data_IF_787397912669
#
_entry.id   IF_787397912669
#
_cell.length_a   1.000
_cell.length_b   1.000
_cell.length_c   1.000
_cell.angle_alpha   90.00
_cell.angle_beta   90.00
_cell.angle_gamma   90.00
#
_symmetry.space_group_name_H-M   'P 1'
#
loop_
_entity.id
_entity.type
_entity.pdbx_description
1 polymer ?
#
# COMPACT_ATOMS: atom_id res chain seq x y z
N UNK A 1 15.72 2.85 -27.98
CA UNK A 1 16.54 3.38 -27.65
C UNK A 1 17.10 2.14 -26.81
N UNK A 2 18.64 2.32 -26.35
CA UNK A 2 20.00 1.39 -25.77
C UNK A 2 19.42 1.65 -24.80
N UNK A 3 18.81 0.48 -23.21
CA UNK A 3 18.61 0.50 -22.28
C UNK A 3 20.24 0.16 -21.41
N UNK A 4 20.41 1.12 -20.41
CA UNK A 4 21.91 1.11 -20.10
C UNK A 4 21.44 0.81 -18.37
N UNK A 5 22.31 -0.41 -18.41
CA UNK A 5 22.33 -0.88 -17.03
C UNK A 5 23.47 -0.40 -16.28
N UNK A 6 22.92 0.95 -15.86
CA UNK A 6 24.09 1.62 -14.93
C UNK A 6 24.38 1.43 -13.38
N UNK A 7 23.46 0.56 -12.78
CA UNK A 7 23.73 0.07 -11.38
C UNK A 7 25.26 -1.21 -11.46
N UNK A 8 24.57 -1.90 -12.72
CA UNK A 8 25.83 -2.88 -12.85
C UNK A 8 26.95 -2.03 -13.45
N UNK A 9 26.52 -0.98 -13.86
CA UNK A 9 28.07 0.11 -14.79
C UNK A 9 28.93 0.42 -13.03
N UNK A 10 28.08 0.83 -12.18
CA UNK A 10 28.61 1.02 -11.08
C UNK A 10 28.92 0.20 -10.12
N UNK A 11 28.30 -0.89 -9.84
CA UNK A 11 28.89 -2.03 -8.95
C UNK A 11 30.33 -2.71 -9.50
N UNK A 12 30.52 -2.75 -11.01
CA UNK A 12 31.99 -2.80 -11.26
C UNK A 12 33.13 -1.96 -11.02
N UNK A 13 32.79 -0.88 -10.65
CA UNK A 13 33.76 0.38 -10.51
C UNK A 13 33.77 0.28 -9.07
N UNK A 14 32.56 0.39 -7.76
CA UNK A 14 32.56 -0.09 -6.91
C UNK A 14 33.64 -1.29 -6.47
N UNK A 15 33.33 -2.46 -7.39
CA UNK A 15 34.54 -3.93 -6.96
C UNK A 15 35.69 -3.39 -7.19
N UNK A 16 36.48 -2.79 -8.01
CA UNK A 16 37.20 -2.13 -8.46
C UNK A 16 38.28 -1.11 -7.23
N UNK A 17 37.10 -0.29 -6.49
CA UNK A 17 37.30 0.51 -5.67
C UNK A 17 37.63 -0.25 -3.79
N UNK A 18 37.06 -1.13 -3.99
CA UNK A 18 36.27 -1.88 -2.71
C UNK A 18 37.52 -2.93 -2.42
N UNK A 19 38.09 -3.18 -3.54
CA UNK A 19 39.53 -4.17 -3.83
C UNK A 19 40.73 -3.25 -3.53
N UNK A 20 40.84 -2.20 -3.31
CA UNK A 20 42.14 -1.20 -3.17
C UNK A 20 41.77 -0.71 -2.15
N UNK A 21 40.82 -0.38 -1.08
CA UNK A 21 40.52 0.01 0.34
C UNK A 21 40.36 -0.96 0.46
N UNK A 22 39.24 -2.20 0.43
CA UNK A 22 38.51 -3.07 1.22
C UNK A 22 38.87 -3.13 3.01
N UNK A 23 40.64 -3.35 2.99
CA UNK A 23 40.90 -3.53 4.43
C UNK A 23 41.14 -2.33 5.45
N UNK A 24 40.96 -1.30 4.90
CA UNK A 24 40.44 0.06 5.51
C UNK A 24 39.49 0.42 6.04
N UNK A 25 37.98 -0.05 6.09
CA UNK A 25 36.62 -0.16 6.09
C UNK A 25 36.31 -0.95 6.98
N UNK A 26 35.58 -0.66 7.92
CA UNK A 26 34.27 -1.72 8.96
C UNK A 26 33.06 -1.77 7.56
N UNK A 27 32.35 -2.74 7.74
CA UNK A 27 31.40 -3.00 7.12
C UNK A 27 30.63 -1.88 7.29
N UNK A 28 30.33 -0.99 8.23
CA UNK A 28 28.98 0.03 8.72
C UNK A 28 30.23 1.08 7.58
N UNK A 29 30.61 1.37 7.83
CA UNK A 29 31.35 2.58 6.75
C UNK A 29 31.54 2.48 5.82
N UNK A 30 31.30 1.30 5.32
CA UNK A 30 30.20 0.83 3.50
C UNK A 30 29.78 0.43 3.06
N UNK A 31 28.39 0.71 4.03
CA UNK A 31 26.92 0.97 4.12
C UNK A 31 26.55 2.42 3.65
N UNK A 32 27.55 3.63 4.56
CA UNK A 32 27.47 4.77 4.61
C UNK A 32 28.07 5.43 3.40
N UNK A 33 29.37 4.86 3.12
CA UNK A 33 29.97 5.57 2.16
C UNK A 33 29.55 4.96 0.57
N UNK A 34 28.48 3.74 0.32
CA UNK A 34 28.32 3.39 -1.14
C UNK A 34 27.16 4.39 -2.00
N UNK A 35 26.17 4.82 -0.80
CA UNK A 35 24.97 5.66 -1.31
C UNK A 35 26.03 7.36 -2.00
N UNK A 36 26.71 7.81 -0.95
CA UNK A 36 28.19 8.94 -1.78
C UNK A 36 28.28 8.40 -3.14
N UNK A 37 29.03 7.49 -2.92
CA UNK A 37 29.78 7.03 -4.22
C UNK A 37 28.72 7.12 -5.53
N UNK A 38 27.25 6.15 -5.00
CA UNK A 38 26.72 6.34 -6.36
C UNK A 38 26.11 7.42 -6.92
N UNK A 39 26.08 8.66 -6.14
CA UNK A 39 25.69 9.96 -6.39
C UNK A 39 26.54 10.58 -7.04
N UNK A 40 28.15 10.19 -6.48
CA UNK A 40 28.91 11.05 -7.73
C UNK A 40 29.03 10.25 -8.80
N UNK A 41 28.73 9.27 -8.79
CA UNK A 41 28.67 7.90 -10.43
C UNK A 41 27.59 9.26 -11.23
N UNK A 42 26.87 9.48 -10.89
CA UNK A 42 25.51 9.83 -11.18
C UNK A 42 26.42 11.29 -12.23
N UNK A 43 27.04 11.92 -11.49
CA UNK A 43 27.96 13.19 -12.50
C UNK A 43 28.97 12.83 -13.04
N UNK A 44 29.51 11.40 -12.40
CA UNK A 44 30.97 11.16 -13.50
C UNK A 44 30.73 11.01 -15.25
N UNK A 45 31.60 11.81 -15.90
CA UNK A 45 31.81 11.47 -16.92
C UNK A 45 31.90 10.12 -17.56
N UNK A 46 30.95 9.62 -18.01
CA UNK A 46 31.14 7.90 -19.04
C UNK A 46 31.37 8.22 -20.21
N UNK A 47 32.75 8.25 -21.02
CA UNK A 47 33.54 8.01 -22.11
C UNK A 47 32.06 7.20 -23.48
N UNK A 48 31.99 6.02 -22.87
CA UNK A 48 31.12 5.40 -24.12
C UNK A 48 29.99 5.79 -24.64
N UNK A 49 29.28 6.74 -23.34
CA UNK A 49 28.20 7.24 -23.40
C UNK A 49 28.20 8.56 -23.96
N UNK A 50 29.30 9.24 -23.57
CA UNK A 50 29.64 10.81 -24.03
C UNK A 50 28.74 11.45 -23.25
N UNK A 51 28.14 11.28 -21.63
CA UNK A 51 27.93 11.93 -20.75
C UNK A 51 27.44 11.37 -19.38
N UNK A 52 27.31 12.12 -18.23
CA UNK A 52 26.97 11.41 -17.10
C UNK A 52 25.23 10.68 -17.16
N UNK A 53 25.40 9.93 -16.42
CA UNK A 53 24.23 9.08 -15.69
C UNK A 53 23.20 9.86 -16.30
N UNK A 54 22.93 11.19 -14.99
CA UNK A 54 22.28 12.03 -14.94
C UNK A 54 21.77 12.83 -16.50
N UNK A 55 22.69 13.35 -16.76
CA UNK A 55 22.29 14.16 -18.10
C UNK A 55 22.12 12.87 -19.29
N UNK A 56 22.20 11.61 -19.30
CA UNK A 56 21.72 10.82 -20.49
C UNK A 56 19.91 11.17 -20.49
N UNK A 57 19.41 10.54 -19.00
CA UNK A 57 18.21 10.97 -18.90
C UNK A 57 17.83 12.26 -19.50
N UNK A 58 18.64 13.61 -18.79
CA UNK A 58 17.96 14.55 -18.52
C UNK A 58 17.66 14.82 -20.18
N UNK A 59 18.24 14.49 -21.15
CA UNK A 59 18.34 15.10 -22.78
C UNK A 59 17.29 14.21 -22.79
N UNK A 60 16.16 13.34 -22.77
CA UNK A 60 15.46 12.44 -23.21
C UNK A 60 14.24 13.91 -23.19
N UNK A 61 12.97 13.62 -24.14
CA UNK A 61 11.68 13.88 -24.11
C UNK A 61 10.87 12.76 -22.51
N UNK A 62 9.78 13.93 -22.61
CA UNK A 62 8.86 12.84 -21.56
C UNK A 62 8.75 11.43 -22.29
N UNK A 63 8.70 11.51 -23.58
CA UNK A 63 7.64 10.08 -24.16
C UNK A 63 9.24 9.07 -24.29
N UNK A 64 10.20 9.88 -24.44
CA UNK A 64 11.30 8.50 -24.30
C UNK A 64 12.02 8.35 -23.08
N UNK A 65 11.54 9.00 -22.15
CA UNK A 65 11.67 8.92 -20.73
C UNK A 65 11.49 8.00 -20.15
N UNK A 66 10.09 8.02 -20.24
CA UNK A 66 9.10 6.75 -19.65
C UNK A 66 9.00 5.84 -20.91
N UNK A 67 9.22 6.16 -22.16
CA UNK A 67 9.70 4.99 -22.77
C UNK A 67 10.79 3.74 -22.19
N UNK A 68 11.75 4.48 -21.93
CA UNK A 68 12.87 4.20 -21.26
C UNK A 68 12.66 3.30 -20.13
N UNK A 69 11.96 4.12 -18.91
CA UNK A 69 11.52 3.04 -17.43
C UNK A 69 10.72 1.95 -17.98
N UNK A 70 9.73 1.81 -18.62
CA UNK A 70 9.03 1.06 -19.21
C UNK A 70 10.10 -0.50 -19.88
N UNK A 71 10.78 -0.09 -20.86
CA UNK A 71 11.81 -0.70 -21.11
C UNK A 71 12.53 -1.74 -20.35
N UNK A 72 12.83 -0.10 -19.19
CA UNK A 72 13.75 -1.20 -18.35
C UNK A 72 13.01 -2.43 -17.34
N UNK A 73 11.99 -1.97 -17.09
CA UNK A 73 10.98 -2.53 -16.36
C UNK A 73 10.39 -4.09 -17.21
N UNK A 74 10.00 -3.80 -18.20
CA UNK A 74 9.82 -5.50 -19.22
C UNK A 74 10.96 -5.95 -19.77
N UNK A 75 12.51 -5.70 -19.64
CA UNK A 75 13.51 -6.21 -20.07
C UNK A 75 14.71 -7.00 -19.37
N UNK A 76 13.88 -6.62 -17.94
CA UNK A 76 14.27 -7.10 -16.58
C UNK A 76 15.78 -6.35 -16.23
N UNK A 77 16.06 -4.78 -16.62
CA UNK A 77 17.42 -4.16 -16.66
C UNK A 77 16.52 -3.66 -15.31
N UNK A 78 17.29 -3.56 -14.14
CA UNK A 78 17.37 -2.91 -12.94
C UNK A 78 17.29 -1.37 -13.74
N UNK A 79 16.20 -0.88 -12.97
CA UNK A 79 15.37 0.72 -12.74
C UNK A 79 16.52 1.46 -12.16
N UNK A 80 17.54 2.15 -13.06
CA UNK A 80 18.29 3.08 -12.01
C UNK A 80 17.92 4.54 -11.44
N UNK A 81 18.53 4.43 -10.21
CA UNK A 81 17.93 6.07 -9.66
C UNK A 81 17.47 6.94 -10.02
N UNK A 82 18.45 7.26 -11.09
CA UNK A 82 18.89 8.43 -11.96
C UNK A 82 17.61 8.76 -12.90
N UNK A 83 16.99 7.78 -13.24
CA UNK A 83 15.71 7.49 -14.11
C UNK A 83 14.91 8.15 -13.61
N UNK A 84 14.40 7.06 -12.55
CA UNK A 84 13.56 7.65 -11.54
C UNK A 84 13.57 9.24 -10.81
N UNK A 85 14.44 9.71 -10.50
CA UNK A 85 14.69 11.12 -9.88
C UNK A 85 14.27 12.30 -11.32
N UNK A 86 14.85 11.45 -12.55
CA UNK A 86 14.61 12.51 -13.61
C UNK A 86 12.61 12.55 -14.17
N UNK A 87 12.12 11.25 -13.61
CA UNK A 87 10.72 11.21 -14.05
C UNK A 87 9.81 11.93 -12.58
N UNK A 88 10.43 11.60 -11.05
CA UNK A 88 10.19 12.23 -10.54
C UNK A 88 10.16 14.14 -10.00
N UNK A 89 11.19 14.18 -11.02
CA UNK A 89 11.09 15.60 -10.91
C UNK A 89 10.48 16.76 -12.53
N UNK A 90 10.31 15.82 -13.34
CA UNK A 90 9.98 16.15 -13.72
C UNK A 90 8.02 16.28 -14.35
N UNK A 91 7.93 15.12 -13.54
CA UNK A 91 6.19 15.08 -13.65
C UNK A 91 5.86 14.61 -14.64
N UNK A 92 5.83 13.97 -15.95
CA UNK A 92 5.32 14.26 -16.76
C UNK A 92 4.15 13.16 -16.59
N UNK A 93 2.51 13.79 -16.39
CA UNK A 93 1.94 13.31 -15.42
C UNK A 93 0.53 12.05 -16.53
N UNK A 94 0.58 13.21 -18.15
CA UNK A 94 -0.46 12.57 -18.69
C UNK A 94 0.60 11.19 -19.26
N UNK A 95 2.09 11.13 -19.61
CA UNK A 95 2.28 9.37 -19.57
C UNK A 95 2.38 8.97 -18.82
N UNK A 96 3.12 9.01 -17.48
CA UNK A 96 2.83 8.44 -16.13
C UNK A 96 1.00 8.01 -15.99
N UNK A 97 0.38 8.36 -15.96
CA UNK A 97 -1.32 7.70 -16.36
C UNK A 97 -1.56 6.65 -17.62
N UNK A 98 -0.99 6.86 -18.29
CA UNK A 98 -0.93 5.86 -19.50
C UNK A 98 -0.21 4.33 -18.88
N UNK A 99 1.02 4.26 -18.16
CA UNK A 99 1.35 3.21 -17.57
C UNK A 99 0.34 2.51 -16.92
N UNK A 100 -0.75 3.25 -16.29
CA UNK A 100 -1.66 2.27 -15.63
C UNK A 100 -2.57 1.50 -16.23
N UNK A 101 -2.20 1.59 -18.02
CA UNK A 101 -2.93 0.84 -18.98
C UNK A 101 -2.34 -0.39 -19.20
N UNK A 102 -1.21 -0.28 -18.68
CA UNK A 102 -0.32 -1.47 -19.00
C UNK A 102 -0.31 -2.98 -18.24
N UNK A 103 -0.53 -4.02 -18.93
CA UNK A 103 -0.56 -5.49 -18.81
C UNK A 103 0.26 -6.06 -17.49
N UNK A 104 1.81 -5.38 -17.86
CA UNK A 104 2.82 -5.68 -16.67
C UNK A 104 2.63 -5.13 -15.37
N UNK A 105 2.22 -5.74 -14.57
CA UNK A 105 2.09 -5.12 -12.99
C UNK A 105 2.59 -4.20 -12.44
N UNK A 106 4.42 -4.76 -12.94
CA UNK A 106 5.10 -3.61 -11.98
C UNK A 106 5.18 -2.35 -12.88
N UNK A 107 4.74 -2.14 -13.84
CA UNK A 107 5.10 -0.75 -15.17
C UNK A 107 3.75 -0.28 -14.42
N UNK A 108 2.62 -0.96 -13.82
CA UNK A 108 1.07 -0.38 -13.16
C UNK A 108 1.75 0.45 -11.74
N UNK A 109 2.56 -0.65 -10.82
CA UNK A 109 3.03 -0.19 -9.98
C UNK A 109 4.13 0.90 -9.86
N UNK A 110 5.14 1.03 -10.78
CA UNK A 110 5.56 2.26 -11.05
C UNK A 110 4.88 3.78 -11.12
N UNK A 111 3.69 3.45 -12.02
CA UNK A 111 2.77 4.48 -12.45
C UNK A 111 1.84 4.71 -11.03
N UNK A 112 1.53 4.09 -10.39
CA UNK A 112 1.05 4.30 -9.06
C UNK A 112 1.80 5.11 -7.99
N UNK A 113 3.11 4.64 -8.15
CA UNK A 113 4.26 5.11 -7.02
C UNK A 113 4.44 6.80 -7.15
N UNK A 114 4.58 6.77 -8.54
CA UNK A 114 5.01 8.31 -9.15
C UNK A 114 3.90 9.39 -9.21
N UNK A 115 2.58 8.83 -8.99
CA UNK A 115 1.05 9.48 -9.28
C UNK A 115 0.70 9.94 -7.35
N UNK A 116 1.27 8.80 -6.69
CA UNK A 116 0.69 9.11 -5.73
C UNK A 116 -1.10 9.39 -5.63
N UNK A 117 -1.43 10.58 -4.99
CA UNK A 117 -2.85 11.00 -4.38
C UNK A 117 -2.98 12.10 -5.35
N UNK A 118 -2.50 12.45 -6.34
CA UNK A 118 -2.66 13.36 -7.67
C UNK A 118 -4.19 13.30 -7.98
N UNK A 119 -4.63 14.42 -8.10
CA UNK A 119 -6.30 14.29 -8.22
C UNK A 119 -6.50 13.92 -10.03
N UNK A 120 -5.48 14.36 -10.67
CA UNK A 120 -5.56 13.76 -12.13
C UNK A 120 -5.90 12.26 -12.39
N UNK A 121 -5.70 11.00 -10.98
CA UNK A 121 -5.36 10.05 -11.30
C UNK A 121 -6.79 9.61 -10.66
N UNK A 122 -7.63 10.32 -9.86
CA UNK A 122 -8.72 9.40 -8.86
C UNK A 122 -9.44 9.16 -10.22
N UNK A 123 -10.39 9.56 -11.28
CA UNK A 123 -10.94 8.80 -12.36
C UNK A 123 -10.56 7.19 -12.88
N UNK A 124 -9.37 7.47 -12.87
CA UNK A 124 -8.75 6.16 -13.42
C UNK A 124 -8.38 5.01 -11.92
N UNK A 125 -7.96 5.53 -10.55
CA UNK A 125 -8.53 4.73 -9.90
C UNK A 125 -9.33 4.11 -9.69
N UNK A 126 -10.47 4.96 -9.51
CA UNK A 126 -11.94 4.36 -9.42
C UNK A 126 -12.24 3.14 -10.36
N UNK A 127 -11.85 3.78 -11.37
CA UNK A 127 -12.03 2.66 -12.50
C UNK A 127 -11.41 1.19 -12.74
N UNK A 128 -9.83 1.53 -11.83
CA UNK A 128 -9.06 0.10 -11.85
C UNK A 128 -10.15 -0.68 -10.78
N UNK A 129 -10.42 0.08 -9.22
CA UNK A 129 -11.40 -0.99 -8.28
C UNK A 129 -12.63 -1.27 -8.87
N UNK A 130 -13.08 -0.70 -9.81
CA UNK A 130 -14.39 -0.83 -9.96
C UNK A 130 -14.32 -1.66 -11.47
N UNK A 131 -12.91 -2.23 -12.12
CA UNK A 131 -13.04 -3.18 -13.23
C UNK A 131 -12.39 -4.63 -12.35
N UNK A 132 -11.73 -4.58 -11.27
CA UNK A 132 -10.84 -5.53 -10.57
C UNK A 132 -9.92 -6.37 -11.41
N UNK A 133 -9.72 -5.92 -12.49
CA UNK A 133 -9.19 -6.75 -13.61
C UNK A 133 -7.35 -6.34 -13.22
N UNK A 134 -7.50 -5.30 -12.56
CA UNK A 134 -5.67 -5.33 -12.08
C UNK A 134 -5.09 -6.45 -11.23
N UNK A 135 -3.98 -6.50 -11.21
CA UNK A 135 -3.33 -7.51 -10.04
C UNK A 135 -3.52 -6.82 -8.43
N UNK A 136 -3.76 -7.60 -7.70
CA UNK A 136 -4.08 -7.37 -6.51
C UNK A 136 -3.15 -6.32 -5.61
N UNK A 137 -1.67 -6.13 -6.14
CA UNK A 137 -1.39 -5.04 -5.56
C UNK A 137 -1.38 -3.80 -6.07
N UNK A 138 -1.60 -3.94 -7.00
CA UNK A 138 -2.18 -2.56 -7.81
C UNK A 138 -2.90 -2.30 -7.24
N UNK A 139 -4.57 -2.72 -7.04
CA UNK A 139 -5.81 -2.61 -6.63
C UNK A 139 -5.45 -1.98 -4.93
N UNK A 140 -4.76 -2.80 -3.74
CA UNK A 140 -3.78 -2.78 -3.21
C UNK A 140 -3.57 -0.62 -2.84
N UNK A 141 -2.40 -0.75 -3.96
CA UNK A 141 -1.55 0.49 -3.60
C UNK A 141 -2.53 1.81 -4.37
N UNK A 142 -3.40 1.47 -5.26
CA UNK A 142 -4.34 2.43 -5.70
C UNK A 142 -5.39 3.13 -4.79
N UNK A 143 -5.84 2.04 -3.78
CA UNK A 143 -6.99 1.94 -2.77
C UNK A 143 -5.94 3.18 -1.76
N UNK A 144 -4.42 2.62 -1.17
CA UNK A 144 -3.77 3.32 -0.42
C UNK A 144 -3.72 4.91 -1.03
N UNK A 145 -3.93 5.38 -1.78
CA UNK A 145 -3.57 6.63 -2.62
C UNK A 145 -5.28 7.35 -2.86
N UNK A 146 -5.93 7.00 -3.05
CA UNK A 146 -7.32 7.00 -2.65
C UNK A 146 -7.41 7.18 -1.27
N UNK A 147 -7.31 6.64 -0.21
CA UNK A 147 -7.38 6.90 1.17
C UNK A 147 -6.58 7.93 2.01
N UNK A 148 -5.32 8.36 1.16
CA UNK A 148 -4.28 9.27 1.72
C UNK A 148 -5.34 10.54 1.08
N UNK A 149 -6.44 10.70 0.44
CA UNK A 149 -7.23 11.67 -0.45
C UNK A 149 -8.70 11.31 0.11
N UNK A 150 -9.14 10.70 0.62
CA UNK A 150 -10.34 10.71 1.02
C UNK A 150 -11.48 11.60 1.09
N UNK A 151 -11.24 12.62 2.04
CA UNK A 151 -12.18 13.46 2.00
C UNK A 151 -12.19 14.20 0.49
N UNK A 152 -11.08 14.32 -0.72
CA UNK A 152 -11.83 14.50 -1.04
C UNK A 152 -12.49 13.37 -1.96
N UNK A 153 -12.48 12.96 -2.30
CA UNK A 153 -12.91 11.25 -3.09
C UNK A 153 -14.37 10.85 -2.50
N UNK A 154 -14.55 11.02 -0.88
CA UNK A 154 -15.34 10.50 -0.41
C UNK A 154 -16.55 10.39 -1.10
N UNK A 155 -17.50 11.29 -2.06
CA UNK A 155 -18.67 11.23 -2.60
C UNK A 155 -18.31 10.41 -3.37
N UNK A 156 -17.59 10.45 -3.92
CA UNK A 156 -17.06 9.32 -5.14
C UNK A 156 -17.61 8.17 -4.79
N UNK A 157 -16.73 7.72 -3.64
CA UNK A 157 -16.23 6.39 -2.89
C UNK A 157 -17.86 5.42 -2.34
N UNK A 158 -18.75 6.88 -1.79
CA UNK A 158 -20.42 6.70 -1.59
C UNK A 158 -21.14 6.13 -2.79
N UNK A 159 -21.18 6.80 -3.40
CA UNK A 159 -21.41 6.20 -4.71
C UNK A 159 -20.89 5.06 -5.75
N UNK A 160 -20.05 4.91 -5.72
CA UNK A 160 -19.40 3.51 -6.23
C UNK A 160 -19.79 2.53 -5.38
N UNK A 161 -20.06 3.04 -3.81
CA UNK A 161 -20.54 1.47 -2.69
C UNK A 161 -21.68 1.52 -3.48
N UNK A 162 -22.40 2.09 -3.21
CA UNK A 162 -23.61 1.99 -3.26
C UNK A 162 -24.06 1.32 -4.67
N UNK A 163 -23.45 1.30 -5.73
CA UNK A 163 -23.86 0.95 -6.79
C UNK A 163 -23.24 -0.83 -7.10
N UNK A 164 -22.03 -0.58 -6.64
CA UNK A 164 -21.64 -1.58 -6.25
C UNK A 164 -22.62 -3.30 -4.99
N UNK A 165 -23.24 -2.32 -4.20
CA UNK A 165 -24.04 -2.93 -2.76
C UNK A 165 -25.45 -3.34 -4.10
N UNK A 166 -25.60 -2.40 -4.67
CA UNK A 166 -27.23 -2.48 -5.52
C UNK A 166 -27.15 -3.72 -6.97
N UNK A 167 -25.79 -3.52 -7.29
CA UNK A 167 -25.13 -4.52 -8.24
C UNK A 167 -25.17 -6.29 -7.77
N UNK A 168 -24.98 -6.03 -6.54
CA UNK A 168 -24.65 -7.30 -5.86
C UNK A 168 -26.02 -7.84 -5.04
N UNK A 169 -27.21 -7.05 -4.85
CA UNK A 169 -28.53 -7.68 -4.59
C UNK A 169 -29.42 -8.39 -5.57
N UNK A 170 -28.67 -8.18 -6.80
CA UNK A 170 -29.74 -8.31 -7.73
C UNK A 170 -29.56 -10.31 -8.12
N UNK A 171 -30.51 -10.42 -8.11
CA UNK A 171 -30.61 -12.33 -8.45
C UNK A 171 -29.53 -12.93 -9.48
N UNK A 172 -29.84 -11.81 -10.58
CA UNK A 172 -29.60 -12.35 -11.96
C UNK A 172 -27.65 -12.28 -12.26
N UNK A 173 -26.87 -11.26 -10.96
CA UNK A 173 -25.90 -11.48 -11.07
C UNK A 173 -24.95 -12.58 -11.17
N UNK A 174 -23.71 -12.78 -11.92
CA UNK A 174 -23.16 -14.13 -11.40
C UNK A 174 -22.18 -13.75 -10.66
N UNK A 175 -22.03 -15.14 -9.99
CA UNK A 175 -21.08 -15.27 -8.98
C UNK A 175 -19.59 -14.76 -8.60
N UNK A 176 -18.89 -14.67 -9.73
CA UNK A 176 -17.94 -14.02 -9.73
C UNK A 176 -18.02 -12.76 -9.69
N UNK A 177 -18.97 -12.18 -10.63
CA UNK A 177 -19.27 -10.94 -10.22
C UNK A 177 -19.77 -10.27 -9.03
N UNK A 178 -20.25 -11.21 -8.35
CA UNK A 178 -20.52 -10.95 -7.16
C UNK A 178 -19.56 -10.44 -5.85
N UNK A 179 -18.60 -11.59 -5.82
CA UNK A 179 -17.53 -11.70 -5.64
C UNK A 179 -16.73 -10.07 -5.61
N UNK A 180 -16.34 -10.24 -6.90
CA UNK A 180 -15.73 -8.45 -7.36
C UNK A 180 -16.72 -7.20 -6.87
N UNK A 181 -17.73 -7.49 -7.04
CA UNK A 181 -18.45 -5.78 -6.74
C UNK A 181 -18.39 -6.40 -5.03
N UNK A 182 -18.45 -7.32 -4.13
CA UNK A 182 -17.77 -7.30 -2.73
C UNK A 182 -16.56 -7.05 -2.17
N UNK A 183 -15.70 -7.39 -3.21
CA UNK A 183 -14.10 -6.69 -2.80
C UNK A 183 -13.97 -5.21 -3.02
N UNK A 184 -15.25 -4.95 -4.40
CA UNK A 184 -15.19 -3.14 -4.75
C UNK A 184 -15.76 -2.14 -3.39
N UNK A 185 -17.05 -3.03 -3.06
CA UNK A 185 -17.62 -2.84 -2.16
C UNK A 185 -16.87 -2.27 -0.35
N UNK A 186 -15.61 -3.43 -0.33
CA UNK A 186 -14.78 -3.35 0.87
C UNK A 186 -13.70 -2.66 0.25
N UNK A 187 -13.18 -1.78 -0.49
CA UNK A 187 -12.18 -1.02 -1.02
C UNK A 187 -13.15 0.49 -0.58
N UNK A 188 -14.58 0.56 -1.14
CA UNK A 188 -15.13 1.89 -0.66
C UNK A 188 -15.05 2.02 0.47
N UNK A 189 -15.32 0.93 1.96
CA UNK A 189 -15.53 1.22 2.74
C UNK A 189 -14.49 1.66 3.67
N UNK A 190 -13.28 0.77 3.20
CA UNK A 190 -11.53 1.28 3.22
C UNK A 190 -11.54 2.67 3.09
N UNK A 191 -11.73 3.14 2.43
CA UNK A 191 -11.72 4.48 1.62
C UNK A 191 -12.02 5.87 2.42
N UNK A 192 -13.22 4.97 2.27
CA UNK A 192 -14.85 6.17 3.58
C UNK A 192 -14.15 5.74 5.07
N UNK A 193 -13.60 4.97 5.64
CA UNK A 193 -12.74 5.22 6.94
C UNK A 193 -12.34 6.00 6.88
N UNK A 194 -11.20 6.59 6.54
CA UNK A 194 -10.59 7.63 6.66
C UNK A 194 -10.65 8.79 6.21
N UNK A 195 -11.92 9.12 5.64
CA UNK A 195 -12.48 10.29 5.52
C UNK A 195 -12.58 10.80 6.91
N UNK A 196 -12.90 12.50 7.03
CA UNK A 196 -12.72 13.31 8.63
C UNK A 196 -14.76 12.87 9.32
N UNK A 197 -14.38 12.39 10.38
CA UNK A 197 -15.47 12.34 11.01
C UNK A 197 -16.74 13.45 10.84
N UNK A 198 -17.80 12.96 11.20
CA UNK A 198 -19.31 14.12 11.46
C UNK A 198 -19.77 14.13 10.21
N UNK A 199 -19.75 13.04 9.09
CA UNK A 199 -20.85 12.82 8.03
C UNK A 199 -21.42 11.58 8.44
N UNK A 200 -22.39 12.29 8.41
CA UNK A 200 -24.04 10.63 8.93
C UNK A 200 -24.16 9.74 7.99
N UNK A 201 -23.91 10.60 6.41
CA UNK A 201 -24.05 9.16 5.33
C UNK A 201 -23.17 8.27 5.50
N UNK A 202 -21.92 8.70 6.01
CA UNK A 202 -20.49 7.85 5.81
C UNK A 202 -20.82 7.10 7.03
N UNK A 203 -21.07 7.48 8.56
CA UNK A 203 -21.41 6.65 9.18
C UNK A 203 -22.33 5.79 9.66
N UNK A 204 -23.81 6.10 8.69
CA UNK A 204 -24.39 4.81 8.43
C UNK A 204 -24.28 3.72 7.43
N UNK A 205 -23.56 4.01 6.43
CA UNK A 205 -22.92 3.19 5.75
C UNK A 205 -22.14 2.68 6.67
N UNK A 206 -20.93 2.92 7.02
CA UNK A 206 -20.03 2.19 8.42
C UNK A 206 -20.39 1.48 9.16
N UNK A 207 -21.76 1.71 9.82
CA UNK A 207 -22.14 1.46 10.97
C UNK A 207 -23.01 -0.06 10.54
N UNK A 208 -23.89 0.22 9.12
CA UNK A 208 -24.60 -0.84 8.43
C UNK A 208 -23.95 -1.75 8.14
N UNK A 209 -22.69 -1.79 7.66
CA UNK A 209 -21.48 -2.45 6.81
C UNK A 209 -21.25 -3.31 8.19
N UNK A 210 -20.65 -3.04 9.30
CA UNK A 210 -20.38 -3.57 10.63
C UNK A 210 -21.50 -4.43 10.69
N UNK A 211 -22.52 -4.91 10.48
CA UNK A 211 -23.17 -5.53 10.78
C UNK A 211 -23.88 -7.03 10.12
N UNK A 212 -23.14 -6.52 8.97
CA UNK A 212 -23.75 -7.49 7.75
C UNK A 212 -23.37 -8.83 7.83
N UNK A 213 -21.96 -8.95 8.16
CA UNK A 213 -20.85 -10.27 7.94
C UNK A 213 -20.63 -10.09 8.96
N UNK A 214 -20.79 -11.49 9.92
CA UNK A 214 -19.63 -12.23 10.80
C UNK A 214 -18.09 -12.02 10.82
N UNK A 215 -18.26 -12.90 9.97
CA UNK A 215 -16.56 -12.92 9.34
C UNK A 215 -15.70 -11.85 9.14
N UNK A 216 -15.99 -10.09 8.93
CA UNK A 216 -15.67 -9.31 8.77
C UNK A 216 -15.63 -8.35 9.73
N UNK A 217 -16.38 -8.63 10.82
CA UNK A 217 -16.76 -8.14 11.84
C UNK A 217 -15.43 -7.36 12.38
N UNK A 218 -13.83 -8.09 12.48
CA UNK A 218 -12.63 -7.25 13.04
C UNK A 218 -12.51 -6.80 12.32
N UNK A 219 -12.47 -6.47 10.73
CA UNK A 219 -11.52 -5.65 9.49
C UNK A 219 -12.63 -4.51 10.33
N UNK A 220 -13.98 -4.20 9.78
CA UNK A 220 -15.24 -3.59 9.89
C UNK A 220 -14.92 -2.54 10.83
N UNK A 221 -14.82 -2.86 12.36
CA UNK A 221 -14.31 -2.30 13.43
C UNK A 221 -12.92 -1.80 13.61
N UNK A 222 -12.30 -2.23 12.74
CA UNK A 222 -10.84 -1.22 12.59
C UNK A 222 -11.35 0.02 11.43
N UNK A 223 -12.37 -0.26 10.57
CA UNK A 223 -12.57 1.33 9.93
C UNK A 223 -13.55 1.78 10.69
N UNK A 224 -14.41 1.26 11.84
CA UNK A 224 -15.16 2.79 12.49
C UNK A 224 -14.43 3.18 13.37
N UNK A 225 -13.23 2.58 13.88
CA UNK A 225 -12.00 3.30 14.89
C UNK A 225 -11.54 4.56 13.56
N UNK A 226 -11.18 3.77 12.84
CA UNK A 226 -10.23 4.49 11.25
C UNK A 226 -11.25 5.91 11.40
N UNK A 227 -12.28 5.74 11.37
CA UNK A 227 -13.35 6.77 10.89
C UNK A 227 -13.42 7.73 12.32
N UNK A 228 -13.20 7.39 13.31
CA UNK A 228 -13.10 8.02 14.63
C UNK A 228 -14.71 8.98 14.86
N UNK A 229 -15.33 8.14 14.94
CA UNK A 229 -16.73 8.66 15.67
C UNK A 229 -17.48 8.00 16.52
N UNK A 230 -17.26 8.66 17.67
CA UNK A 230 -17.80 7.98 18.98
C UNK A 230 -19.11 7.62 18.90
N UNK A 231 -19.83 7.44 18.32
CA UNK A 231 -21.31 7.66 17.96
C UNK A 231 -21.72 5.65 17.91
N UNK A 232 -20.22 4.91 17.41
CA UNK A 232 -20.14 3.72 17.54
C UNK A 232 -19.30 2.63 18.52
N UNK A 233 -19.67 3.65 19.13
CA UNK A 233 -19.00 2.70 20.86
C UNK A 233 -20.42 2.20 21.19
N UNK A 234 -21.53 2.36 21.18
CA UNK A 234 -22.75 1.10 21.81
C UNK A 234 -22.87 0.47 20.68
N UNK A 235 -22.72 0.29 19.81
CA UNK A 235 -22.94 -0.79 18.57
C UNK A 235 -21.48 -2.15 19.09
N UNK A 236 -20.25 -1.48 18.96
CA UNK A 236 -18.63 -2.08 19.50
C UNK A 236 -18.95 -2.57 21.10
N UNK A 237 -19.59 -2.32 22.26
CA UNK A 237 -19.62 -2.26 23.24
C UNK A 237 -20.31 -3.74 23.20
N UNK A 238 -21.58 -3.52 23.00
CA UNK A 238 -22.37 -4.27 22.41
C UNK A 238 -22.31 -5.67 22.03
N UNK A 239 -21.48 -5.37 20.84
CA UNK A 239 -20.92 -7.09 19.88
C UNK A 239 -19.28 -7.66 20.63
N UNK A 240 -18.42 -6.46 21.77
CA UNK A 240 -17.76 -7.44 22.58
C UNK A 240 -18.40 -8.06 23.85
N UNK A 241 -19.31 -7.87 24.12
CA UNK A 241 -20.47 -8.42 25.28
C UNK A 241 -20.56 -9.85 24.80
N UNK A 242 -20.89 -10.30 23.60
CA UNK A 242 -21.54 -11.46 23.35
C UNK A 242 -20.28 -12.57 23.21
N UNK A 243 -20.75 -13.86 23.92
CA UNK A 243 -19.81 -15.22 24.35
C UNK A 243 -19.24 -15.76 23.04
N UNK A 244 -19.56 -15.86 22.18
CA UNK A 244 -19.58 -16.19 20.88
C UNK A 244 -18.08 -15.43 20.02
N UNK A 245 -17.71 -14.76 20.18
CA UNK A 245 -16.58 -13.89 19.76
C UNK A 245 -15.54 -14.54 19.94
N UNK A 246 -14.87 -15.13 19.00
CA UNK A 246 -13.45 -15.67 19.23
C UNK A 246 -12.20 -14.45 19.53
N UNK A 247 -10.93 -14.65 19.84
CA UNK A 247 -9.69 -13.91 20.15
C UNK A 247 -9.55 -12.69 19.50
N UNK A 248 -9.38 -13.51 18.17
CA UNK A 248 -8.72 -11.58 16.78
C UNK A 248 -10.42 -10.92 16.85
N UNK A 249 -11.54 -11.55 17.06
CA UNK A 249 -12.15 -10.30 17.18
C UNK A 249 -12.81 -9.81 18.23
N UNK A 250 -12.55 -10.27 19.41
CA UNK A 250 -12.23 -9.35 20.93
C UNK A 250 -11.36 -8.73 21.05
N UNK A 251 -10.12 -8.64 20.17
CA UNK A 251 -9.01 -7.88 20.73
C UNK A 251 -9.02 -6.61 19.60
N UNK A 252 -9.77 -6.61 18.16
CA UNK A 252 -10.39 -5.49 17.39
C UNK A 252 -11.34 -5.11 17.88
N UNK A 253 -12.23 -6.04 18.59
CA UNK A 253 -12.98 -4.94 18.61
C UNK A 253 -12.73 -3.90 19.95
N UNK A 254 -12.27 -4.21 20.94
CA UNK A 254 -11.02 -3.68 21.84
C UNK A 254 -10.63 -2.59 21.55
N UNK A 255 -9.48 -3.12 20.76
CA UNK A 255 -8.79 -1.99 19.91
C UNK A 255 -9.67 -0.61 19.48
N UNK A 256 -10.48 -1.21 19.06
CA UNK A 256 -11.76 -0.18 18.39
C UNK A 256 -12.24 0.88 19.30
N UNK A 257 -12.75 0.21 20.66
CA UNK A 257 -13.56 0.49 21.48
C UNK A 257 -12.29 2.25 22.11
N UNK A 258 -11.34 1.16 22.18
CA UNK A 258 -10.19 2.15 22.85
C UNK A 258 -9.85 3.29 22.12
N UNK A 259 -9.65 3.03 21.14
CA UNK A 259 -9.21 4.14 19.63
C UNK A 259 -10.61 5.20 19.62
N UNK A 260 -11.86 5.10 20.24
CA UNK A 260 -12.75 6.06 20.03
C UNK A 260 -13.08 6.36 21.26
N UNK A 261 -12.09 6.28 22.23
CA UNK A 261 -11.84 6.66 23.76
C UNK A 261 -12.81 6.60 24.89
N UNK A 262 -13.48 4.81 24.08
CA UNK A 262 -13.83 4.10 25.40
C UNK A 262 -13.41 3.29 26.34
N UNK A 263 -13.29 2.22 26.59
CA UNK A 263 -13.03 1.61 27.64
C UNK A 263 -13.89 0.10 27.76
N UNK A 264 -13.21 -1.06 27.76
CA UNK A 264 -13.48 -2.56 28.40
C UNK A 264 -12.73 -3.11 28.89
N UNK A 265 -12.95 -3.17 30.30
CA UNK A 265 -12.19 -3.93 31.19
C UNK A 265 -12.71 -5.27 31.67
N UNK A 266 -13.80 -5.86 31.23
CA UNK A 266 -14.03 -6.95 31.57
C UNK A 266 -13.09 -8.45 31.24
N UNK A 267 -12.72 -9.32 32.07
CA UNK A 267 -11.97 -10.57 31.88
C UNK A 267 -12.63 -11.49 31.05
N UNK A 268 -11.72 -11.80 29.77
CA UNK A 268 -12.35 -12.86 29.30
C UNK A 268 -11.07 -13.94 29.06
N UNK A 269 -11.34 -15.29 28.47
CA UNK A 269 -10.74 -16.34 28.63
C UNK A 269 -11.14 -16.62 27.44
N UNK A 270 -10.07 -17.17 26.75
CA UNK A 270 -10.52 -17.81 25.46
C UNK A 270 -9.72 -18.96 25.54
N UNK A 271 -9.99 -20.18 26.44
CA UNK A 271 -9.36 -21.44 26.18
C UNK A 271 -9.86 -22.35 25.03
N UNK A 272 -8.95 -23.09 24.01
CA UNK A 272 -9.23 -23.68 23.07
C UNK A 272 -9.32 -22.39 21.95
N UNK A 273 -9.49 -21.51 21.69
CA UNK A 273 -9.64 -20.62 20.54
C UNK A 273 -7.62 -20.49 20.18
N UNK A 274 -7.87 -21.09 18.53
CA UNK A 274 -6.09 -21.70 17.97
C UNK A 274 -5.35 -20.35 17.79
N UNK A 275 -6.39 -19.11 17.90
CA UNK A 275 -5.56 -18.14 17.42
C UNK A 275 -4.63 -17.11 18.41
N UNK A 276 -5.77 -17.39 19.86
CA UNK A 276 -4.92 -17.27 21.13
C UNK A 276 -3.66 -17.74 21.65
N UNK A 277 -4.11 -19.55 21.25
CA UNK A 277 -3.09 -20.95 21.60
C UNK A 277 -1.92 -20.22 21.19
N UNK A 278 -1.40 -19.87 19.48
CA UNK A 278 -0.87 -19.41 18.98
C UNK A 278 -0.04 -17.90 19.45
N UNK A 279 -0.79 -17.27 19.69
CA UNK A 279 0.26 -15.74 20.37
C UNK A 279 0.54 -15.91 21.80
N UNK A 280 0.21 -17.07 22.63
CA UNK A 280 0.72 -17.54 23.84
C UNK A 280 1.92 -18.28 23.59
N UNK A 281 1.56 -19.23 22.90
CA UNK A 281 2.79 -20.30 22.29
C UNK A 281 4.57 -18.98 21.35
N UNK A 282 3.88 -17.94 20.37
CA UNK A 282 4.69 -16.91 20.61
C UNK A 282 5.48 -16.07 21.84
N UNK A 283 4.93 -15.64 22.19
CA UNK A 283 5.13 -14.90 23.83
C UNK A 283 5.83 -15.63 24.67
N UNK A 284 5.46 -16.78 25.02
CA UNK A 284 6.68 -17.97 25.01
C UNK A 284 7.86 -18.45 24.59
N UNK A 285 7.87 -18.33 22.99
CA UNK A 285 9.34 -18.30 22.79
C UNK A 285 9.98 -17.04 22.67
N UNK A 286 9.30 -16.02 22.36
CA UNK A 286 9.99 -14.47 23.19
C UNK A 286 10.66 -14.75 24.13
N UNK A 287 9.66 -15.14 25.33
CA UNK A 287 10.30 -14.35 26.76
C UNK A 287 11.57 -15.72 27.26
N UNK A 288 11.25 -16.54 26.42
CA UNK A 288 12.54 -17.21 26.37
C UNK A 288 14.10 -17.29 25.66
N UNK A 289 14.14 -16.72 24.70
CA UNK A 289 15.18 -16.10 24.21
C UNK A 289 15.84 -14.38 24.62
N UNK A 290 14.77 -13.49 25.84
CA UNK A 290 15.44 -12.54 26.55
C UNK A 290 16.47 -12.94 27.56
N UNK A 291 15.97 -14.21 28.72
CA UNK A 291 16.97 -15.14 30.03
C UNK A 291 17.81 -15.97 28.94
N UNK A 292 17.70 -16.33 27.68
CA UNK A 292 18.96 -17.06 27.08
C UNK A 292 20.09 -15.87 26.76
N UNK A 293 20.39 -15.10 26.58
CA UNK A 293 21.33 -13.64 26.30
C UNK A 293 21.72 -13.37 27.67
N UNK A 294 21.24 -13.47 28.83
CA UNK A 294 21.65 -13.19 29.76
C UNK A 294 22.68 -14.09 30.71
N UNK A 295 23.19 -15.18 30.12
CA UNK A 295 23.97 -16.46 30.62
C UNK A 295 25.55 -16.28 30.33
#
# INVERSE_FOLDING_TARGET
MELIDFDGLFDKKLTGYMKKNGGKRTEKEWENLIPELYEKFGDAFLPKIGCTPRQYYARMNDEQLIGTLCGHLQGGVPVPEFLCAEVEKRRPTERILSMLDSSDEETALYAVHFIGDDEQAFDKYFSILEKGEAGEDVENEVAECLKTAADKVKNRALLTYREARGKNADNNTAEEQKERLEKQAEYMLEILSRSAAGDDEIFNVLISAFGEKEEKIPMRASYLAAYGDERALPVLLKRIESREIGFVEFRELKYAIEALGGEYNEPRTFDGDEDFMKVEDQSAKEGFSEIGNLS
#
